data_IF_527925413771
#
_entry.id   IF_527925413771
#
_cell.length_a   1.000
_cell.length_b   1.000
_cell.length_c   1.000
_cell.angle_alpha   90.00
_cell.angle_beta   90.00
_cell.angle_gamma   90.00
#
_symmetry.space_group_name_H-M   'P 1'
#
loop_
_entity.id
_entity.type
_entity.pdbx_description
1 polymer ?
#
# COMPACT_ATOMS: atom_id res chain seq x y z
N UNK A 1 -1.14 17.91 -25.74
CA UNK A 1 -0.94 16.94 -24.61
C UNK A 1 -2.05 16.48 -23.94
N UNK A 2 -1.45 14.93 -23.88
CA UNK A 2 -3.00 14.35 -23.45
C UNK A 2 -3.00 13.82 -21.67
N UNK A 3 -3.40 15.17 -21.01
CA UNK A 3 -4.17 14.86 -19.34
C UNK A 3 -4.40 13.47 -19.56
N UNK A 4 -3.80 12.42 -18.61
CA UNK A 4 -3.63 11.19 -18.58
C UNK A 4 -4.46 11.73 -16.94
N UNK A 5 -5.71 11.43 -16.93
CA UNK A 5 -6.05 11.62 -15.69
C UNK A 5 -5.60 10.59 -14.50
N UNK A 6 -5.20 11.04 -13.38
CA UNK A 6 -5.20 9.93 -12.38
C UNK A 6 -6.41 9.53 -11.92
N UNK A 7 -6.80 8.00 -11.88
CA UNK A 7 -8.25 7.45 -11.84
C UNK A 7 -7.22 6.76 -11.11
N UNK A 8 -8.27 6.39 -10.20
CA UNK A 8 -7.90 5.07 -9.02
C UNK A 8 -9.19 4.33 -9.07
N UNK A 9 -9.02 3.03 -8.65
CA UNK A 9 -10.08 1.92 -9.00
C UNK A 9 -10.05 1.71 -7.35
N UNK A 10 -10.90 1.92 -6.92
CA UNK A 10 -11.67 1.49 -5.22
C UNK A 10 -12.58 0.09 -5.09
N UNK A 11 -11.96 -0.75 -4.21
CA UNK A 11 -12.92 -1.71 -3.97
C UNK A 11 -13.38 -1.59 -2.14
N UNK A 12 -14.51 -2.09 -2.07
CA UNK A 12 -15.07 -1.88 -1.15
C UNK A 12 -16.08 -3.10 -1.08
N UNK A 13 -15.64 -3.81 0.16
CA UNK A 13 -16.42 -4.71 0.62
C UNK A 13 -16.49 -4.97 2.49
N UNK A 14 -17.52 -5.67 2.83
CA UNK A 14 -17.61 -6.06 4.14
C UNK A 14 -19.12 -6.73 4.55
N UNK A 15 -19.35 -6.74 6.02
CA UNK A 15 -20.74 -6.96 6.21
C UNK A 15 -21.27 -6.00 7.66
N UNK A 16 -22.64 -6.38 7.81
CA UNK A 16 -22.61 -5.94 9.65
C UNK A 16 -21.73 -6.78 10.19
N UNK A 17 -22.04 -6.43 11.93
CA UNK A 17 -21.51 -7.06 13.04
C UNK A 17 -22.11 -8.38 13.13
N UNK A 18 -23.06 -8.45 12.57
CA UNK A 18 -23.54 -10.36 12.41
C UNK A 18 -23.00 -11.16 10.81
N UNK A 19 -22.40 -10.34 10.38
CA UNK A 19 -21.95 -10.83 9.35
C UNK A 19 -23.13 -10.76 8.22
N UNK A 20 -23.90 -9.74 8.16
CA UNK A 20 -25.37 -10.04 7.23
C UNK A 20 -25.17 -8.40 6.21
N UNK A 21 -26.15 -8.04 5.26
CA UNK A 21 -25.64 -7.23 4.25
C UNK A 21 -24.29 -7.15 3.66
N UNK A 22 -24.31 -8.24 3.45
CA UNK A 22 -22.49 -8.45 2.82
C UNK A 22 -22.96 -7.65 1.28
N UNK A 23 -21.53 -6.80 1.18
CA UNK A 23 -21.60 -5.79 -0.27
C UNK A 23 -20.35 -5.96 -1.04
N UNK A 24 -20.13 -5.57 -1.76
CA UNK A 24 -18.92 -5.65 -3.06
C UNK A 24 -19.07 -4.52 -3.56
N UNK A 25 -18.48 -3.24 -3.67
CA UNK A 25 -18.62 -2.30 -4.23
C UNK A 25 -17.58 -1.43 -4.93
N UNK A 26 -17.54 -1.41 -6.28
CA UNK A 26 -16.39 -0.37 -6.90
C UNK A 26 -16.70 0.53 -7.42
N UNK A 27 -15.59 2.05 -7.44
CA UNK A 27 -15.82 3.11 -7.66
C UNK A 27 -14.37 3.31 -8.25
N UNK A 28 -14.95 4.07 -9.59
CA UNK A 28 -13.54 5.04 -10.44
C UNK A 28 -13.71 6.04 -9.76
N UNK A 29 -12.37 6.03 -8.98
CA UNK A 29 -11.99 7.69 -8.55
C UNK A 29 -11.17 8.59 -9.59
N UNK A 30 -11.47 9.82 -9.62
CA UNK A 30 -11.18 10.88 -9.87
C UNK A 30 -10.96 12.02 -8.83
N UNK A 31 -10.14 12.67 -9.14
CA UNK A 31 -9.80 13.89 -7.77
C UNK A 31 -10.86 15.25 -8.21
N UNK A 32 -11.11 15.49 -7.38
CA UNK A 32 -12.35 16.62 -6.75
C UNK A 32 -11.92 17.73 -7.33
N UNK A 33 -10.58 18.00 -7.10
CA UNK A 33 -9.51 19.18 -7.21
C UNK A 33 -8.74 19.03 -8.60
N UNK A 34 -8.77 18.12 -9.38
CA UNK A 34 -8.56 18.14 -10.70
C UNK A 34 -9.10 18.74 -11.58
N UNK A 35 -8.36 19.99 -12.32
CA UNK A 35 -9.55 20.75 -13.46
C UNK A 35 -9.87 19.94 -14.84
N UNK A 36 -11.53 19.78 -14.06
CA UNK A 36 -12.32 18.67 -15.22
C UNK A 36 -12.66 19.59 -15.91
N UNK A 37 -12.63 21.08 -16.07
CA UNK A 37 -13.19 22.15 -17.08
C UNK A 37 -13.39 21.79 -18.36
N UNK A 38 -13.07 20.67 -18.88
CA UNK A 38 -13.53 20.04 -20.39
C UNK A 38 -13.57 18.48 -20.82
N UNK A 39 -15.27 18.11 -20.26
CA UNK A 39 -15.80 17.54 -21.03
C UNK A 39 -17.21 16.81 -20.58
N UNK A 40 -17.87 17.40 -21.46
CA UNK A 40 -19.49 16.83 -20.99
C UNK A 40 -19.53 15.40 -20.75
N UNK A 41 -20.81 14.82 -20.31
CA UNK A 41 -21.58 13.79 -20.14
C UNK A 41 -21.51 12.00 -19.97
N UNK A 42 -19.93 12.14 -19.82
CA UNK A 42 -19.60 11.03 -19.52
C UNK A 42 -18.66 10.55 -18.21
N UNK A 43 -19.16 11.69 -17.74
CA UNK A 43 -18.29 11.65 -16.25
C UNK A 43 -19.57 11.41 -14.95
N UNK A 44 -20.59 11.21 -15.40
CA UNK A 44 -21.96 10.03 -14.59
C UNK A 44 -21.61 9.43 -14.11
N UNK A 45 -20.37 8.49 -14.39
CA UNK A 45 -20.18 6.91 -13.67
C UNK A 45 -18.70 7.19 -12.57
N UNK A 46 -18.36 8.33 -12.62
CA UNK A 46 -16.75 8.29 -11.84
C UNK A 46 -17.43 9.06 -10.75
N UNK A 47 -16.30 8.57 -9.39
CA UNK A 47 -16.98 8.98 -7.95
C UNK A 47 -18.19 8.46 -7.50
N UNK A 48 -18.99 7.26 -8.09
CA UNK A 48 -20.05 6.56 -7.30
C UNK A 48 -19.52 5.08 -7.45
N UNK A 49 -20.32 4.79 -6.33
CA UNK A 49 -20.05 3.49 -5.88
C UNK A 49 -21.32 2.76 -6.37
N UNK A 50 -20.60 1.28 -7.48
CA UNK A 50 -21.66 0.52 -8.38
C UNK A 50 -21.17 -0.81 -7.84
N UNK A 51 -22.63 -1.47 -8.23
CA UNK A 51 -22.12 -2.95 -7.19
C UNK A 51 -20.89 -3.68 -8.36
N UNK A 52 -20.29 -4.54 -7.57
CA UNK A 52 -18.86 -5.45 -7.90
C UNK A 52 -19.74 -6.63 -9.30
N UNK A 53 -19.53 -6.22 -10.12
CA UNK A 53 -20.23 -7.79 -11.22
C UNK A 53 -19.58 -8.63 -12.09
N UNK A 54 -20.32 -9.68 -12.53
CA UNK A 54 -19.29 -10.53 -13.55
C UNK A 54 -19.57 -10.17 -15.04
N UNK A 55 -19.07 -10.64 -15.75
CA UNK A 55 -19.33 -10.22 -17.26
C UNK A 55 -20.72 -10.34 -17.37
N UNK A 56 -21.73 -10.82 -17.07
CA UNK A 56 -23.05 -11.19 -17.06
C UNK A 56 -24.02 -10.37 -16.21
N UNK A 57 -22.94 -8.42 -15.68
CA UNK A 57 -24.13 -7.91 -14.55
C UNK A 57 -24.77 -8.93 -13.63
N UNK A 58 -24.05 -10.29 -13.07
CA UNK A 58 -24.27 -10.74 -11.70
C UNK A 58 -23.55 -9.76 -10.77
N UNK A 59 -24.35 -9.65 -9.97
CA UNK A 59 -23.45 -9.44 -8.16
C UNK A 59 -22.15 -10.32 -7.73
N UNK A 60 -21.32 -9.74 -7.91
CA UNK A 60 -20.30 -10.75 -6.95
C UNK A 60 -20.40 -10.14 -5.18
N UNK A 61 -20.46 -11.03 -4.75
CA UNK A 61 -20.26 -10.81 -3.09
C UNK A 61 -18.87 -11.30 -2.46
N UNK A 62 -17.96 -10.92 -2.12
CA UNK A 62 -16.78 -11.31 -1.82
C UNK A 62 -17.28 -11.33 -0.20
N UNK A 63 -17.23 -12.51 -0.09
CA UNK A 63 -18.00 -13.19 1.42
C UNK A 63 -17.35 -14.74 1.27
N UNK A 64 -16.45 -14.53 3.05
CA UNK A 64 -16.43 -16.04 2.93
C UNK A 64 -17.98 -16.48 2.91
N UNK A 65 -18.13 -18.12 2.40
CA UNK A 65 -19.65 -18.38 2.06
C UNK A 65 -20.14 -18.83 3.16
N UNK A 66 -19.57 -19.28 4.20
CA UNK A 66 -19.98 -19.28 5.69
C UNK A 66 -20.87 -18.25 6.42
N UNK A 67 -22.40 -18.64 6.49
CA UNK A 67 -23.39 -17.57 7.10
C UNK A 67 -23.13 -17.05 8.34
N UNK A 68 -21.98 -17.27 9.14
CA UNK A 68 -21.86 -16.51 10.37
C UNK A 68 -19.84 -15.95 10.18
N UNK A 69 -19.51 -15.98 8.67
CA UNK A 69 -18.29 -15.37 8.96
C UNK A 69 -18.40 -13.55 8.69
N UNK A 70 -18.24 -12.87 9.99
CA UNK A 70 -18.12 -11.81 9.99
C UNK A 70 -17.09 -10.82 9.88
N UNK A 71 -17.51 -9.83 8.77
CA UNK A 71 -16.44 -9.23 8.44
C UNK A 71 -15.42 -7.69 9.35
N UNK A 72 -15.80 -8.38 10.58
CA UNK A 72 -15.30 -7.18 11.80
C UNK A 72 -13.74 -7.25 11.15
N UNK A 73 -13.31 -6.42 11.11
CA UNK A 73 -11.32 -6.11 11.26
C UNK A 73 -10.85 -6.61 9.88
N UNK A 74 -11.78 -7.20 9.05
CA UNK A 74 -11.17 -7.27 8.07
C UNK A 74 -9.79 -6.65 7.29
N UNK A 75 -8.80 -7.53 6.64
CA UNK A 75 -7.70 -6.98 6.13
C UNK A 75 -7.97 -7.71 4.52
N UNK A 76 -7.23 -6.98 3.39
CA UNK A 76 -6.92 -7.35 2.36
C UNK A 76 -5.68 -6.99 1.51
N UNK A 77 -4.98 -7.61 0.70
CA UNK A 77 -3.94 -6.92 -0.09
C UNK A 77 -4.17 -7.81 -1.45
N UNK A 78 -3.68 -6.87 -2.76
CA UNK A 78 -3.86 -7.27 -3.84
C UNK A 78 -1.95 -7.63 -4.16
N UNK A 79 -1.89 -8.56 -4.71
CA UNK A 79 -0.76 -9.86 -5.30
C UNK A 79 -1.53 -10.37 -6.06
N UNK A 80 -0.50 -11.23 -6.10
CA UNK A 80 -0.04 -12.34 -7.55
C UNK A 80 0.73 -11.64 -8.34
N UNK A 81 1.44 -12.69 -9.19
CA UNK A 81 2.17 -12.15 -10.10
C UNK A 81 1.40 -10.98 -11.62
N UNK A 82 0.51 -11.14 -11.10
CA UNK A 82 -0.50 -9.46 -12.13
C UNK A 82 -1.14 -8.92 -11.57
N UNK A 83 -0.98 -8.95 -10.13
CA UNK A 83 -1.78 -8.34 -9.40
C UNK A 83 -3.40 -8.29 -9.51
N UNK A 84 -3.73 -9.62 -9.91
CA UNK A 84 -4.97 -10.52 -9.84
C UNK A 84 -5.53 -11.33 -8.40
N UNK A 85 -4.67 -11.05 -7.51
CA UNK A 85 -5.06 -11.98 -6.27
C UNK A 85 -5.35 -11.40 -5.16
N UNK A 86 -6.44 -11.29 -4.39
CA UNK A 86 -7.00 -10.39 -3.43
C UNK A 86 -6.61 -11.35 -2.29
N UNK A 87 -6.09 -11.41 -1.46
CA UNK A 87 -5.63 -11.67 0.21
C UNK A 87 -6.18 -11.06 0.96
N UNK A 88 -7.54 -11.89 1.54
CA UNK A 88 -8.34 -11.73 2.58
C UNK A 88 -7.86 -12.14 4.04
N UNK A 89 -7.58 -11.69 5.15
CA UNK A 89 -8.00 -12.34 6.51
C UNK A 89 -9.06 -11.71 7.17
N UNK A 90 -9.66 -12.77 7.61
CA UNK A 90 -10.78 -12.21 8.28
C UNK A 90 -10.93 -12.83 9.56
N UNK A 91 -11.97 -12.62 10.32
CA UNK A 91 -12.24 -13.32 11.82
C UNK A 91 -11.66 -14.71 12.10
N UNK A 92 -11.34 -15.46 12.98
CA UNK A 92 -11.08 -16.53 13.05
C UNK A 92 -9.92 -17.28 12.08
N UNK A 93 -8.96 -16.58 12.06
CA UNK A 93 -7.60 -16.97 11.52
C UNK A 93 -7.46 -17.50 10.33
N UNK A 94 -8.83 -17.37 9.49
CA UNK A 94 -8.81 -17.53 8.09
C UNK A 94 -8.02 -16.82 7.06
N UNK A 95 -7.19 -17.26 6.25
CA UNK A 95 -6.49 -16.63 5.20
C UNK A 95 -7.01 -16.59 3.70
N UNK A 96 -7.93 -15.62 3.13
CA UNK A 96 -8.42 -16.68 1.63
C UNK A 96 -7.71 -15.94 0.45
N UNK A 97 -7.31 -16.50 -0.70
CA UNK A 97 -7.47 -16.23 -1.92
C UNK A 97 -8.39 -16.11 -2.84
N UNK A 98 -8.72 -14.80 -3.00
CA UNK A 98 -10.14 -14.75 -4.34
C UNK A 98 -9.09 -14.22 -5.20
N UNK A 99 -9.42 -14.38 -6.67
CA UNK A 99 -9.72 -14.31 -8.13
C UNK A 99 -10.13 -13.18 -8.64
N UNK A 100 -9.61 -11.59 -8.43
CA UNK A 100 -9.99 -10.61 -8.91
C UNK A 100 -10.33 -10.27 -10.40
N UNK A 101 -10.33 -11.51 -11.25
CA UNK A 101 -10.65 -11.90 -13.08
C UNK A 101 -11.16 -12.65 -12.89
N UNK A 102 -11.00 -13.85 -12.02
CA UNK A 102 -12.13 -15.13 -12.55
C UNK A 102 -13.38 -15.31 -11.85
N UNK A 103 -13.63 -13.96 -10.89
CA UNK A 103 -14.46 -13.64 -9.83
C UNK A 103 -14.92 -15.03 -8.73
N UNK A 104 -13.81 -15.39 -8.74
CA UNK A 104 -13.84 -16.54 -7.45
C UNK A 104 -13.03 -16.81 -6.27
N UNK A 105 -13.29 -17.47 -5.31
CA UNK A 105 -11.85 -17.78 -4.18
C UNK A 105 -11.34 -19.17 -4.71
N UNK A 106 -10.38 -18.93 -4.67
CA UNK A 106 -9.22 -20.06 -5.05
C UNK A 106 -8.69 -21.07 -4.22
N UNK A 107 -8.74 -20.07 -2.67
CA UNK A 107 -8.01 -20.71 -1.59
C UNK A 107 -8.20 -20.10 -0.31
N UNK A 108 -8.73 -21.62 0.56
CA UNK A 108 -9.05 -20.94 2.15
C UNK A 108 -7.60 -21.40 2.41
N UNK A 109 -7.21 -20.75 3.93
CA UNK A 109 -6.05 -21.61 4.62
C UNK A 109 -6.39 -21.33 6.00
N UNK A 110 -5.55 -21.99 7.31
CA UNK A 110 -5.65 -21.18 8.55
C UNK A 110 -4.08 -20.68 8.67
N UNK A 111 -4.16 -19.42 9.16
CA UNK A 111 -3.06 -19.00 9.79
C UNK A 111 -2.82 -19.30 10.93
N UNK A 112 -1.54 -19.64 11.54
CA UNK A 112 -0.92 -20.06 12.66
C UNK A 112 -0.94 -19.44 13.67
N UNK A 113 -2.02 -19.09 14.47
CA UNK A 113 -2.45 -18.29 15.03
C UNK A 113 -2.04 -18.00 17.06
N UNK A 114 -1.62 -19.58 17.30
CA UNK A 114 -1.28 -20.43 18.01
C UNK A 114 -3.00 -20.51 19.11
N UNK A 115 -4.06 -20.74 18.90
CA UNK A 115 -4.74 -20.35 19.31
C UNK A 115 -5.65 -19.04 19.83
N UNK A 116 -5.21 -18.49 19.65
CA UNK A 116 -5.47 -16.63 19.47
C UNK A 116 -6.73 -16.30 18.24
N UNK A 117 -7.94 -15.51 18.81
CA UNK A 117 -8.65 -14.54 17.90
C UNK A 117 -7.77 -13.57 17.14
N UNK A 118 -8.04 -13.75 15.83
CA UNK A 118 -6.82 -12.58 15.08
C UNK A 118 -8.33 -12.00 14.49
N UNK A 119 -8.32 -10.63 15.01
CA UNK A 119 -8.91 -9.67 14.36
C UNK A 119 -8.00 -8.66 14.51
N UNK A 120 -8.52 -6.94 13.40
CA UNK A 120 -7.97 -5.86 12.82
C UNK A 120 -6.23 -5.93 12.89
N UNK A 121 -5.92 -7.37 12.38
CA UNK A 121 -4.27 -7.49 12.52
C UNK A 121 -3.84 -6.37 11.17
N UNK A 122 -2.62 -6.36 11.55
CA UNK A 122 -1.40 -6.10 10.84
C UNK A 122 -1.40 -6.77 9.40
N UNK A 123 -1.23 -6.32 8.54
CA UNK A 123 -1.03 -7.02 7.16
C UNK A 123 -0.75 -6.38 5.74
N UNK A 124 0.47 -6.52 5.58
CA UNK A 124 1.36 -5.90 4.56
C UNK A 124 1.93 -6.72 3.45
N UNK A 125 1.89 -6.16 2.16
CA UNK A 125 2.87 -6.65 1.59
C UNK A 125 4.19 -7.08 1.54
N UNK A 126 5.17 -7.70 1.93
CA UNK A 126 6.76 -7.68 1.88
C UNK A 126 7.00 -8.00 0.06
N UNK A 127 6.85 -6.92 -0.29
CA UNK A 127 7.94 -6.25 -1.69
C UNK A 127 9.24 -6.29 -1.91
N UNK A 128 10.03 -7.72 -2.34
CA UNK A 128 11.56 -7.54 -2.09
C UNK A 128 12.31 -6.55 -2.81
N UNK A 129 12.52 -5.04 -2.45
CA UNK A 129 13.44 -4.65 -3.05
C UNK A 129 14.45 -5.20 -3.61
N UNK A 130 14.54 -5.81 -5.09
CA UNK A 130 15.53 -6.32 -5.16
C UNK A 130 16.86 -6.20 -5.75
N UNK A 131 17.52 -5.73 -4.10
CA UNK A 131 19.38 -5.75 -4.36
C UNK A 131 19.37 -6.70 -3.43
N UNK A 132 19.07 -7.04 -2.48
CA UNK A 132 20.03 -8.45 -1.72
C UNK A 132 19.35 -9.67 -1.23
N UNK A 133 18.89 -10.23 -2.39
CA UNK A 133 18.82 -11.85 -2.05
C UNK A 133 19.54 -12.60 -3.33
N UNK A 134 20.27 -12.65 -3.98
CA UNK A 134 20.92 -13.30 -4.93
C UNK A 134 21.23 -15.00 -5.22
N UNK A 135 20.35 -15.29 -3.94
CA UNK A 135 20.22 -17.11 -3.83
C UNK A 135 18.95 -16.99 -2.84
N UNK A 136 17.87 -17.06 -3.74
CA UNK A 136 16.77 -17.92 -4.35
C UNK A 136 15.52 -17.67 -5.38
N UNK A 137 16.33 -17.40 -6.47
CA UNK A 137 15.79 -17.30 -7.84
C UNK A 137 15.04 -18.58 -8.04
N UNK A 138 13.98 -19.12 -7.00
CA UNK A 138 13.12 -19.71 -7.75
C UNK A 138 11.49 -18.95 -7.51
N UNK A 139 10.77 -19.00 -8.75
CA UNK A 139 9.99 -18.61 -9.65
C UNK A 139 9.75 -17.26 -9.18
N UNK A 140 9.29 -16.33 -10.44
CA UNK A 140 8.98 -14.87 -10.38
C UNK A 140 7.18 -14.63 -9.67
N UNK A 141 6.93 -15.57 -8.99
CA UNK A 141 5.32 -15.82 -8.70
C UNK A 141 5.01 -15.60 -7.68
N UNK A 142 6.23 -16.35 -6.16
CA UNK A 142 5.60 -16.10 -5.28
C UNK A 142 5.27 -14.33 -4.65
N UNK A 143 3.86 -14.96 -4.11
CA UNK A 143 3.61 -13.58 -2.81
C UNK A 143 3.95 -13.58 -1.64
N UNK A 144 5.15 -12.53 -1.36
CA UNK A 144 5.56 -12.70 0.28
C UNK A 144 4.49 -11.29 1.36
N UNK A 145 4.03 -11.92 2.13
CA UNK A 145 3.25 -11.12 2.82
C UNK A 145 3.57 -10.98 4.31
N UNK A 146 3.60 -10.08 5.58
CA UNK A 146 3.93 -10.59 6.74
C UNK A 146 2.48 -9.79 7.37
N UNK A 147 2.02 -10.60 8.37
CA UNK A 147 0.92 -10.64 9.17
C UNK A 147 1.08 -10.24 10.84
N UNK A 148 0.61 -9.57 11.48
CA UNK A 148 1.21 -9.21 13.49
C UNK A 148 -0.42 -8.89 13.38
N UNK A 149 -0.89 -10.16 14.83
CA UNK A 149 -1.91 -9.69 15.39
C UNK A 149 -1.99 -10.36 17.12
N UNK A 150 -1.86 -9.32 17.89
CA UNK A 150 -1.18 -9.78 19.02
C UNK A 150 0.06 -10.66 19.45
N UNK A 151 0.06 -11.85 19.92
CA UNK A 151 1.56 -12.75 19.97
C UNK A 151 1.65 -13.31 18.08
N UNK A 152 0.80 -13.15 17.40
CA UNK A 152 0.99 -14.17 16.24
C UNK A 152 1.48 -13.44 15.29
N UNK A 153 2.76 -13.31 14.71
CA UNK A 153 3.48 -13.01 14.13
C UNK A 153 3.64 -13.96 12.97
N UNK A 154 3.67 -13.80 11.31
CA UNK A 154 3.95 -14.77 10.84
C UNK A 154 4.56 -13.97 9.05
N UNK A 155 4.99 -14.82 8.45
CA UNK A 155 5.90 -14.37 7.35
C UNK A 155 5.13 -15.70 6.28
N UNK A 156 4.32 -15.29 5.51
CA UNK A 156 3.60 -15.81 4.83
C UNK A 156 3.98 -16.05 3.09
N UNK A 157 4.09 -16.68 2.79
CA UNK A 157 4.28 -16.96 1.06
C UNK A 157 3.28 -17.83 0.43
N UNK A 158 2.88 -17.33 -0.60
CA UNK A 158 1.78 -17.98 -1.61
C UNK A 158 2.86 -18.01 -2.73
N UNK A 159 2.84 -19.42 -3.04
CA UNK A 159 3.04 -19.86 -4.17
C UNK A 159 1.92 -19.99 -5.23
N UNK A 160 1.58 -19.06 -6.32
CA UNK A 160 0.49 -19.14 -7.30
C UNK A 160 0.42 -20.35 -8.01
N UNK A 161 1.35 -21.22 -8.55
CA UNK A 161 1.70 -22.03 -9.22
C UNK A 161 0.59 -23.34 -8.60
N UNK A 162 1.12 -23.76 -7.60
CA UNK A 162 0.91 -24.87 -6.60
C UNK A 162 -0.46 -24.42 -5.74
N UNK A 163 -0.73 -23.04 -5.68
CA UNK A 163 -1.91 -23.01 -4.62
C UNK A 163 -1.70 -23.25 -3.91
N UNK A 164 -0.29 -23.37 -2.97
CA UNK A 164 -0.16 -23.84 -1.82
C UNK A 164 0.83 -22.22 -0.45
N UNK A 165 0.06 -22.34 0.57
CA UNK A 165 0.42 -21.23 1.32
C UNK A 165 2.07 -22.38 2.29
N UNK A 166 2.81 -21.18 2.58
CA UNK A 166 3.26 -21.65 3.28
C UNK A 166 4.17 -20.15 4.45
N UNK A 167 4.19 -20.48 5.97
CA UNK A 167 3.94 -20.01 7.16
C UNK A 167 5.45 -20.28 7.87
N UNK A 168 5.89 -19.15 8.21
CA UNK A 168 6.93 -18.79 8.66
C UNK A 168 6.91 -17.97 10.34
N UNK A 169 6.82 -18.60 11.51
CA UNK A 169 6.45 -18.08 12.66
C UNK A 169 7.68 -16.43 12.25
N UNK A 170 7.29 -15.28 13.02
CA UNK A 170 8.14 -14.27 13.59
C UNK A 170 7.68 -13.82 14.97
N UNK A 171 9.00 -13.73 15.64
CA UNK A 171 8.74 -13.33 17.08
C UNK A 171 8.12 -11.84 17.15
N UNK A 172 7.02 -11.62 18.35
CA UNK A 172 6.14 -10.32 18.57
C UNK A 172 7.13 -10.51 19.71
N UNK A 173 7.73 -8.74 19.82
CA UNK A 173 8.21 -8.42 21.13
C UNK A 173 7.28 -8.75 22.09
N UNK A 174 6.98 -8.59 23.37
CA UNK A 174 5.87 -8.52 25.17
C UNK A 174 5.31 -7.55 24.73
N UNK A 175 5.52 -6.46 24.53
CA UNK A 175 5.45 -4.79 24.30
C UNK A 175 3.75 -4.89 24.00
N UNK A 176 4.34 -5.43 22.86
CA UNK A 176 3.21 -5.14 21.33
C UNK A 176 2.05 -6.22 21.35
N UNK A 177 2.40 -7.90 22.08
CA UNK A 177 2.30 -9.32 21.93
C UNK A 177 0.80 -8.96 22.51
N UNK A 178 0.28 -7.88 22.93
CA UNK A 178 -0.78 -7.61 23.95
C UNK A 178 -2.59 -7.17 22.82
N UNK A 179 -1.65 -6.14 22.17
CA UNK A 179 -2.37 -4.98 21.70
C UNK A 179 -2.96 -5.78 20.06
N UNK A 180 -3.78 -5.35 19.60
CA UNK A 180 -4.27 -5.25 18.27
C UNK A 180 -4.93 -4.00 18.15
N UNK A 181 -5.93 -4.05 16.67
CA UNK A 181 -6.34 -2.93 16.30
C UNK A 181 -5.49 -1.59 16.16
N UNK A 182 -4.37 -1.91 15.65
CA UNK A 182 -3.32 -0.66 15.25
C UNK A 182 -3.19 0.30 14.36
N UNK A 183 -2.77 1.13 13.95
CA UNK A 183 -2.58 1.93 13.05
C UNK A 183 -1.42 1.00 12.45
N UNK A 184 -0.89 1.52 11.19
CA UNK A 184 0.28 1.02 10.72
C UNK A 184 0.74 1.96 9.27
N UNK A 185 2.04 1.50 8.97
CA UNK A 185 2.16 1.98 7.76
C UNK A 185 3.49 1.01 7.30
N UNK A 186 3.65 0.23 6.33
CA UNK A 186 5.24 -0.32 5.78
C UNK A 186 5.52 0.57 4.70
N UNK A 187 7.06 0.91 5.08
CA UNK A 187 7.63 1.77 4.08
C UNK A 187 8.70 1.11 4.27
N UNK A 188 9.56 0.68 2.76
CA UNK A 188 10.85 -0.12 2.55
C UNK A 188 10.71 -1.28 3.31
N UNK A 189 11.74 -1.35 3.74
CA UNK A 189 12.10 -3.19 4.79
C UNK A 189 11.23 -2.45 6.05
N UNK A 190 10.71 -1.51 6.23
CA UNK A 190 10.25 -1.53 8.30
C UNK A 190 8.97 -1.51 7.86
N UNK A 191 7.89 -1.69 9.37
CA UNK A 191 6.53 -1.50 9.53
C UNK A 191 6.51 -0.81 11.11
N UNK A 192 5.56 0.51 10.57
CA UNK A 192 5.92 1.12 11.73
C UNK A 192 3.98 0.78 12.34
N UNK A 193 3.95 1.02 13.72
CA UNK A 193 2.92 0.14 14.46
C UNK A 193 2.18 2.11 15.28
N UNK A 194 1.67 1.97 15.29
CA UNK A 194 0.80 3.55 16.58
C UNK A 194 -0.63 3.30 17.29
N UNK A 195 0.17 2.71 18.42
CA UNK A 195 -1.68 3.23 19.36
C UNK A 195 -1.95 1.55 19.36
N UNK A 196 -2.93 1.00 19.37
CA UNK A 196 -3.83 -0.40 19.67
C UNK A 196 -4.08 -0.47 20.83
N UNK A 197 -5.34 -1.49 20.79
CA UNK A 197 -5.98 -1.79 21.98
C UNK A 197 -5.70 -3.18 22.78
N UNK A 198 -6.45 -3.55 24.02
CA UNK A 198 -6.15 -4.55 24.85
C UNK A 198 -7.72 -4.59 25.83
N UNK A 199 -8.61 -4.50 25.15
CA UNK A 199 -9.61 -3.86 26.03
C UNK A 199 -9.57 -3.90 27.56
N UNK A 200 -9.65 -3.49 28.50
CA UNK A 200 -10.12 -1.70 28.13
C UNK A 200 -8.83 -1.35 28.26
N UNK A 201 -7.39 -1.87 27.63
CA UNK A 201 -6.26 -0.97 27.98
C UNK A 201 -6.18 -0.45 26.52
N UNK A 202 -5.89 0.62 26.01
CA UNK A 202 -5.28 1.22 24.76
C UNK A 202 -3.81 1.79 25.24
N UNK A 203 -3.17 1.40 23.98
CA UNK A 203 -1.77 2.20 23.31
C UNK A 203 -1.61 3.74 23.17
N UNK A 204 -0.95 4.14 23.62
CA UNK A 204 -0.12 5.28 23.07
C UNK A 204 1.44 5.04 22.53
N UNK A 205 1.74 3.72 22.30
CA UNK A 205 2.91 3.29 22.05
C UNK A 205 3.16 3.30 20.52
N UNK A 206 4.52 3.34 20.24
CA UNK A 206 4.65 3.66 19.06
C UNK A 206 6.14 2.94 18.62
N UNK A 207 5.70 1.45 17.72
CA UNK A 207 6.95 0.35 17.29
C UNK A 207 7.28 0.79 16.04
N UNK A 208 8.67 -0.33 15.75
CA UNK A 208 8.83 -0.51 14.57
C UNK A 208 9.21 -1.82 14.73
N UNK A 209 9.01 -2.38 13.00
CA UNK A 209 9.29 -3.62 13.36
C UNK A 209 10.53 -3.70 11.66
N UNK A 210 11.61 -4.00 11.72
CA UNK A 210 12.92 -3.96 10.23
C UNK A 210 12.43 -5.66 9.94
N UNK A 211 11.33 -5.35 8.78
CA UNK A 211 11.59 -7.16 8.01
C UNK A 211 12.91 -7.77 7.69
N UNK A 212 14.03 -7.11 7.57
CA UNK A 212 15.27 -7.21 7.08
C UNK A 212 15.90 -8.06 8.27
N UNK A 213 16.17 -7.44 9.45
CA UNK A 213 16.69 -7.76 10.34
C UNK A 213 15.54 -8.80 11.19
N UNK A 214 14.55 -8.97 11.08
CA UNK A 214 13.50 -9.36 11.74
C UNK A 214 13.28 -9.08 13.31
N UNK A 215 13.45 -7.75 13.58
CA UNK A 215 13.59 -7.01 14.64
C UNK A 215 12.57 -5.92 15.27
N UNK A 216 12.08 -6.22 16.46
CA UNK A 216 11.47 -5.07 16.91
C UNK A 216 12.25 -3.84 17.71
N UNK A 217 11.36 -2.22 17.58
CA UNK A 217 12.28 -1.73 18.36
C UNK A 217 11.07 -0.50 19.10
N UNK A 218 10.87 -0.94 20.55
CA UNK A 218 10.06 -0.10 21.28
C UNK A 218 10.54 1.40 21.10
N UNK A 219 9.57 2.50 20.92
CA UNK A 219 9.84 3.89 20.83
C UNK A 219 10.25 4.28 22.39
N UNK A 220 10.79 4.97 23.15
CA UNK A 220 10.48 6.25 24.19
C UNK A 220 9.24 7.09 24.19
N UNK A 221 9.33 7.44 22.81
CA UNK A 221 8.56 8.68 22.36
C UNK A 221 7.07 8.13 22.51
N UNK A 222 5.70 8.57 22.76
CA UNK A 222 4.45 8.28 22.27
C UNK A 222 3.96 9.24 21.70
N UNK A 223 2.70 8.68 21.22
CA UNK A 223 1.56 9.15 20.92
C UNK A 223 0.65 10.17 21.80
N UNK A 224 0.60 11.31 21.25
CA UNK A 224 -0.42 12.56 22.39
C UNK A 224 -1.39 11.92 22.95
N UNK A 225 -2.03 11.14 22.08
CA UNK A 225 -3.42 10.62 22.20
C UNK A 225 -3.27 9.03 22.34
N UNK A 226 -4.51 8.24 23.27
CA UNK A 226 -4.35 6.96 23.27
C UNK A 226 -5.53 6.93 21.63
N UNK A 227 -5.02 5.69 20.74
CA UNK A 227 -5.76 5.58 19.47
C UNK A 227 -5.89 4.30 19.29
N UNK A 228 -6.91 3.36 18.63
CA UNK A 228 -6.81 2.17 18.30
C UNK A 228 -8.19 2.48 17.39
N UNK A 229 -7.95 1.21 16.55
CA UNK A 229 -9.11 0.93 15.33
C UNK A 229 -8.93 2.45 14.08
N UNK A 230 -7.72 3.05 13.98
CA UNK A 230 -7.10 4.61 13.29
C UNK A 230 -6.61 3.73 11.76
N UNK A 231 -6.78 4.45 11.23
CA UNK A 231 -5.56 4.31 9.64
C UNK A 231 -4.17 5.41 9.62
N UNK A 232 -3.38 4.23 9.20
CA UNK A 232 -2.09 5.50 8.89
C UNK A 232 -1.73 4.91 7.56
N UNK A 233 -1.86 6.84 7.06
CA UNK A 233 -1.02 6.85 5.47
C UNK A 233 -0.11 7.45 5.22
N UNK A 234 0.99 6.87 4.44
CA UNK A 234 2.14 7.45 4.44
C UNK A 234 1.65 8.78 3.15
N UNK A 235 2.27 10.01 2.68
CA UNK A 235 2.36 11.34 1.81
C UNK A 235 3.85 10.97 1.85
N UNK A 236 3.22 10.35 0.35
CA UNK A 236 5.25 10.49 0.12
C UNK A 236 6.04 11.30 -0.39
N UNK A 237 5.15 12.35 -1.22
CA UNK A 237 5.77 13.56 -1.41
C UNK A 237 5.76 14.40 -0.16
N UNK A 238 5.83 14.40 0.92
CA UNK A 238 5.92 15.07 2.44
C UNK A 238 6.85 14.53 3.45
N UNK A 239 6.61 13.24 3.25
CA UNK A 239 7.35 12.05 4.12
C UNK A 239 6.56 12.33 5.36
N UNK A 240 5.25 12.56 5.37
CA UNK A 240 4.47 12.72 6.29
C UNK A 240 3.61 11.64 6.45
N UNK A 241 3.50 11.07 7.81
CA UNK A 241 2.47 10.08 8.00
C UNK A 241 1.15 10.86 8.64
N UNK A 242 0.10 10.50 8.40
CA UNK A 242 -1.34 10.80 8.60
C UNK A 242 -1.70 9.63 9.11
N UNK A 243 -2.46 10.04 10.47
CA UNK A 243 -3.33 8.84 11.24
C UNK A 243 -4.56 9.58 11.54
N UNK A 244 -5.46 8.77 10.78
CA UNK A 244 -6.90 9.08 10.98
C UNK A 244 -8.05 8.50 11.46
N UNK A 245 -9.21 9.22 12.22
CA UNK A 245 -9.93 8.61 12.43
C UNK A 245 -9.73 7.38 14.16
N UNK A 246 -10.52 6.62 14.09
CA UNK A 246 -10.05 5.50 15.28
C UNK A 246 -10.99 5.89 16.56
N UNK A 247 -10.65 5.24 17.46
CA UNK A 247 -11.66 5.44 18.88
C UNK A 247 -10.69 5.56 19.85
N UNK A 248 -11.13 6.85 20.93
CA UNK A 248 -10.82 6.93 22.08
C UNK A 248 -10.84 5.94 23.37
N UNK A 249 -9.84 6.47 24.53
CA UNK A 249 -10.34 5.50 25.73
C UNK A 249 -12.01 5.84 26.19
N UNK A 250 -13.05 6.44 25.77
CA UNK A 250 -14.44 6.72 26.14
C UNK A 250 -15.33 6.36 25.05
N UNK A 251 -14.45 5.70 24.09
CA UNK A 251 -15.42 4.48 22.75
C UNK A 251 -15.73 6.18 21.90
N UNK A 252 -15.08 7.17 21.85
CA UNK A 252 -15.58 7.99 20.85
C UNK A 252 -14.84 8.62 19.91
N UNK A 253 -15.70 8.23 18.76
CA UNK A 253 -14.94 8.64 17.81
C UNK A 253 -13.82 9.32 17.52
N UNK A 254 -12.91 9.52 17.30
CA UNK A 254 -11.66 10.67 17.60
C UNK A 254 -11.94 11.35 16.18
N UNK A 255 -12.39 12.68 16.41
CA UNK A 255 -12.34 13.33 15.04
C UNK A 255 -10.76 13.99 14.38
N UNK A 256 -10.00 13.45 15.83
CA UNK A 256 -8.11 14.12 15.42
C UNK A 256 -7.39 13.19 13.96
N UNK A 257 -7.10 14.14 13.27
CA UNK A 257 -6.44 13.48 12.14
C UNK A 257 -5.32 14.14 12.82
N UNK A 258 -3.80 13.13 13.15
CA UNK A 258 -3.05 13.07 13.73
C UNK A 258 -2.06 13.44 12.41
N UNK A 259 -0.99 14.08 12.46
CA UNK A 259 0.27 13.66 11.12
C UNK A 259 1.92 14.19 11.76
N UNK A 260 2.72 13.38 11.52
CA UNK A 260 4.30 12.86 12.03
C UNK A 260 5.25 12.60 10.93
N UNK A 261 6.11 13.76 10.86
CA UNK A 261 6.95 13.58 9.86
C UNK A 261 7.88 11.65 10.20
N UNK A 262 7.80 11.32 8.99
CA UNK A 262 8.72 9.67 8.63
C UNK A 262 9.64 9.94 9.45
N UNK A 263 10.67 11.04 9.29
CA UNK A 263 12.28 11.00 10.28
C UNK A 263 12.09 10.96 11.47
N UNK A 264 11.18 11.23 12.06
CA UNK A 264 11.19 11.08 13.29
C UNK A 264 10.87 9.89 14.10
N UNK A 265 10.53 9.00 13.19
CA UNK A 265 10.26 7.37 13.60
C UNK A 265 11.56 6.57 13.38
N UNK A 266 11.86 7.19 11.50
CA UNK A 266 13.19 6.59 11.10
C UNK A 266 13.82 7.11 10.35
N UNK A 267 15.11 7.95 10.55
CA UNK A 267 15.80 9.13 10.18
C UNK A 267 16.64 7.78 8.72
N UNK A 268 16.79 6.71 8.88
CA UNK A 268 17.52 6.34 7.82
C UNK A 268 16.69 6.51 6.29
N UNK A 269 15.48 6.51 6.58
CA UNK A 269 14.69 6.43 5.12
C UNK A 269 14.63 7.20 4.78
N UNK A 270 15.45 8.88 5.47
CA UNK A 270 15.36 10.35 4.61
C UNK A 270 16.93 9.86 3.42
N UNK A 271 17.47 8.97 4.12
CA UNK A 271 19.10 8.56 3.23
C UNK A 271 18.67 7.92 2.17
N UNK A 272 17.90 6.80 1.86
CA UNK A 272 16.96 6.10 1.04
C UNK A 272 16.39 6.83 -0.16
N UNK A 273 15.43 7.76 0.26
CA UNK A 273 14.90 8.39 -0.49
C UNK A 273 15.77 10.00 -1.48
N UNK A 274 16.39 9.96 -0.39
CA UNK A 274 17.84 11.58 -1.01
C UNK A 274 18.38 10.44 -2.38
N UNK A 275 18.48 9.22 -2.16
CA UNK A 275 19.79 8.39 -2.73
C UNK A 275 19.02 7.98 -3.71
N UNK A 276 17.56 8.03 -3.65
CA UNK A 276 17.01 7.64 -5.09
C UNK A 276 16.50 8.77 -5.78
N UNK A 277 16.66 9.91 -4.70
CA UNK A 277 16.06 10.83 -5.71
C UNK A 277 17.04 11.56 -7.04
N UNK A 278 18.43 11.15 -6.27
CA UNK A 278 20.08 11.52 -7.13
C UNK A 278 19.93 10.94 -8.25
N UNK A 279 19.55 9.86 -7.90
CA UNK A 279 19.55 8.42 -8.92
C UNK A 279 18.84 8.79 -10.28
N UNK A 280 17.02 8.89 -9.72
CA UNK A 280 16.28 9.41 -10.99
C UNK A 280 16.87 10.92 -11.70
N UNK A 281 17.62 11.59 -10.53
CA UNK A 281 18.15 12.79 -11.64
C UNK A 281 19.22 12.28 -12.55
N UNK A 282 19.92 11.57 -11.84
CA UNK A 282 20.85 11.50 -12.54
C UNK A 282 20.57 10.24 -14.58
N UNK A 283 19.83 9.32 -13.91
CA UNK A 283 19.02 8.76 -15.38
C UNK A 283 18.24 9.65 -16.09
N UNK A 284 17.74 11.02 -15.16
CA UNK A 284 17.19 11.85 -16.07
C UNK A 284 18.10 12.25 -17.17
N UNK A 285 19.30 13.03 -16.00
CA UNK A 285 20.08 13.86 -17.14
C UNK A 285 20.69 12.97 -18.38
N UNK A 286 21.14 11.87 -18.04
CA UNK A 286 21.81 10.74 -18.97
C UNK A 286 20.90 10.45 -20.04
N UNK A 287 19.36 10.41 -20.09
CA UNK A 287 18.75 10.12 -20.78
C UNK A 287 18.71 11.59 -22.07
N UNK A 288 18.46 12.87 -21.23
CA UNK A 288 18.06 13.45 -21.59
C UNK A 288 19.67 14.00 -22.53
N UNK A 289 20.93 13.81 -21.99
CA UNK A 289 22.29 13.79 -22.47
C UNK A 289 22.38 12.80 -23.83
N UNK A 290 21.48 11.66 -24.16
CA UNK A 290 21.23 10.89 -24.84
C UNK A 290 20.92 11.10 -26.14
N UNK A 291 19.29 11.50 -25.59
CA UNK A 291 18.65 12.44 -26.53
C UNK A 291 19.74 13.67 -27.50
N UNK A 292 19.95 14.50 -26.93
CA UNK A 292 20.97 15.26 -27.48
C UNK A 292 21.87 14.90 -28.72
N UNK A 293 22.68 13.84 -28.27
CA UNK A 293 23.77 13.00 -28.54
C UNK A 293 22.96 12.25 -29.88
N UNK A 294 22.04 11.86 -29.70
CA UNK A 294 21.12 11.41 -31.04
C UNK A 294 20.54 12.68 -31.90
N UNK A 295 20.01 13.51 -31.86
CA UNK A 295 19.48 15.13 -32.11
C UNK A 295 21.30 14.96 -32.98
N UNK A 296 22.25 15.22 -32.49
CA UNK A 296 23.75 15.43 -32.89
C UNK A 296 23.78 14.78 -33.99
N UNK A 297 23.86 13.31 -33.41
CA UNK A 297 24.16 12.32 -34.84
C UNK A 297 23.05 12.66 -35.96
N UNK A 298 21.74 12.66 -35.59
CA UNK A 298 20.63 12.38 -36.85
C UNK A 298 21.19 13.99 -37.75
N UNK A 299 21.56 14.99 -36.89
CA UNK A 299 22.14 16.08 -37.73
C UNK A 299 23.54 16.55 -38.16
N UNK A 300 24.10 15.30 -38.28
CA UNK A 300 25.28 15.27 -38.74
C UNK A 300 25.21 14.89 -40.91
N UNK A 301 24.10 15.59 -40.78
CA UNK A 301 23.82 15.80 -42.73
C UNK A 301 24.30 17.34 -42.82
N UNK A 302 25.37 17.64 -43.28
CA UNK A 302 25.83 18.99 -43.78
C UNK A 302 25.87 19.92 -43.58
N UNK A 303 24.35 20.28 -44.31
CA UNK A 303 23.22 21.40 -44.66
C UNK A 303 22.50 21.85 -43.53
N UNK A 304 22.42 21.28 -42.52
CA UNK A 304 21.77 21.62 -41.30
C UNK A 304 22.42 22.29 -40.36
N UNK A 305 23.71 22.73 -40.47
CA UNK A 305 24.82 22.92 -39.24
C UNK A 305 25.19 24.08 -39.83
N UNK A 306 24.54 25.10 -41.07
CA UNK A 306 24.97 26.21 -41.06
C UNK A 306 23.16 27.02 -40.53
N UNK A 307 21.94 26.52 -40.67
CA UNK A 307 20.78 27.12 -40.06
C UNK A 307 20.98 27.22 -38.36
N UNK A 308 21.63 26.07 -38.13
CA UNK A 308 21.89 26.51 -36.08
C UNK A 308 22.16 27.25 -35.78
N UNK A 309 23.87 28.04 -36.40
CA UNK A 309 24.70 28.61 -36.79
C UNK A 309 24.31 29.92 -36.46
N UNK A 310 23.31 30.43 -37.47
CA UNK A 310 22.37 31.43 -37.35
C UNK A 310 21.60 31.43 -36.19
N UNK A 311 20.68 30.23 -35.87
CA UNK A 311 19.76 30.38 -34.61
C UNK A 311 20.52 30.68 -33.52
N UNK A 312 21.78 30.14 -33.29
CA UNK A 312 22.60 30.29 -32.41
C UNK A 312 23.46 31.72 -32.23
N UNK A 313 23.21 32.21 -32.83
CA UNK A 313 23.79 33.66 -32.85
C UNK A 313 22.65 34.47 -32.50
N UNK A 314 21.09 34.15 -32.77
CA UNK A 314 20.39 35.46 -32.76
C UNK A 314 20.03 35.14 -31.32
N UNK A 315 20.00 33.77 -30.37
CA UNK A 315 19.39 33.72 -29.31
C UNK A 315 20.79 34.56 -28.34
N UNK A 316 22.40 34.04 -28.66
CA UNK A 316 23.05 34.58 -27.93
C UNK A 316 22.79 36.03 -27.87
N UNK A 317 22.03 36.97 -29.00
CA UNK A 317 22.13 38.31 -29.25
C UNK A 317 20.89 39.08 -28.33
N UNK A 318 20.03 37.83 -27.89
CA UNK A 318 18.95 38.61 -27.06
C UNK A 318 18.86 37.97 -25.75
N UNK A 319 19.70 37.45 -25.45
CA UNK A 319 20.23 36.73 -24.01
C UNK A 319 21.03 38.33 -23.35
N UNK A 320 21.76 39.13 -23.81
CA UNK A 320 22.52 40.17 -23.68
C UNK A 320 22.44 41.02 -24.02
N UNK A 321 21.16 41.61 -24.56
CA UNK A 321 20.25 42.69 -24.30
C UNK A 321 18.98 42.27 -23.37
#
# INVERSE_FOLDING_TARGET
MDTVYNQITLLSFGSDLEGKNKHTLLMKYVSVWSNISNKSNKLNSYNQWIPFTDNHNHPIIIGIERDQDNYIGVRALTGGSKNHLLFIICLGNNISVFDLNAFQFIKHNFLPAGGYYIEYPCFVSNLENGQEQEMIKTNKQNCQMLFFCRKAGSLIEYDEDKNIFRFYQLPVCDDIALFNAYAYVCINDVILFFGGSNYPDISRSVYKYSIREKKWVTFENILPNLLYDCVAILSEEDNDIYIIGGLDNKKKAASTHMKTRLRVWDPSQLVIICLYFEEAKLKYLVNHALDMILILILFHNHEIWQFFRIIFKIYIKKVNN
#
